data_IF_551032418947
#
_entry.id   IF_551032418947
#
_cell.length_a   1.000
_cell.length_b   1.000
_cell.length_c   1.000
_cell.angle_alpha   90.00
_cell.angle_beta   90.00
_cell.angle_gamma   90.00
#
_symmetry.space_group_name_H-M   'P 1'
#
loop_
_entity.id
_entity.type
_entity.pdbx_description
1 polymer ?
2 non-polymer ?
3 non-polymer ?
4 non-polymer ?
5 water ?
#
# COMPACT_ATOMS: atom_id res chain seq x y z
N UNK A 1 6.49 6.28 -15.09
CA UNK A 1 6.94 5.39 -14.01
C UNK A 1 5.67 4.78 -13.43
N UNK A 2 5.40 3.52 -13.81
CA UNK A 2 4.18 2.77 -13.44
C UNK A 2 4.57 1.65 -12.48
N UNK A 3 4.17 1.81 -11.21
CA UNK A 3 4.71 1.00 -10.14
C UNK A 3 3.60 0.40 -9.26
N UNK A 4 3.87 -0.81 -8.78
CA UNK A 4 3.11 -1.46 -7.71
C UNK A 4 4.04 -1.73 -6.53
N UNK A 5 3.56 -1.40 -5.33
CA UNK A 5 4.18 -1.88 -4.13
C UNK A 5 3.33 -2.97 -3.57
N UNK A 6 3.96 -4.08 -3.25
CA UNK A 6 3.27 -5.16 -2.62
C UNK A 6 4.09 -5.64 -1.43
N UNK A 7 3.39 -6.36 -0.56
CA UNK A 7 4.00 -6.81 0.70
C UNK A 7 2.92 -6.99 1.71
N UNK A 8 3.22 -7.80 2.75
CA UNK A 8 2.25 -8.08 3.77
C UNK A 8 1.98 -6.81 4.58
N UNK A 9 0.80 -6.74 5.24
CA UNK A 9 0.50 -5.63 6.15
C UNK A 9 1.69 -5.39 7.07
N UNK A 10 2.10 -4.14 7.20
CA UNK A 10 3.22 -3.78 8.10
C UNK A 10 4.60 -3.84 7.47
N UNK A 11 4.70 -4.28 6.19
CA UNK A 11 6.00 -4.44 5.58
C UNK A 11 6.75 -3.13 5.27
N UNK A 12 6.05 -2.00 5.20
CA UNK A 12 6.63 -0.71 4.87
C UNK A 12 6.26 -0.07 3.55
N UNK A 13 5.15 -0.50 2.97
CA UNK A 13 4.71 0.05 1.65
C UNK A 13 4.32 1.51 1.70
N UNK A 14 3.43 1.89 2.63
CA UNK A 14 3.10 3.29 2.83
C UNK A 14 4.31 4.14 3.12
N UNK A 15 5.20 3.64 3.97
CA UNK A 15 6.41 4.38 4.34
C UNK A 15 7.22 4.71 3.10
N UNK A 16 7.48 3.67 2.30
CA UNK A 16 8.25 3.83 1.08
C UNK A 16 7.51 4.60 0.02
N UNK A 17 6.19 4.41 -0.03
CA UNK A 17 5.38 5.14 -1.01
C UNK A 17 5.49 6.63 -0.82
N UNK A 18 5.43 7.06 0.45
CA UNK A 18 5.61 8.48 0.76
C UNK A 18 6.92 9.05 0.22
N UNK A 19 8.00 8.28 0.37
CA UNK A 19 9.34 8.67 -0.06
C UNK A 19 9.47 8.68 -1.59
N UNK A 20 8.88 7.70 -2.24
CA UNK A 20 8.82 7.61 -3.70
C UNK A 20 8.09 8.83 -4.28
N UNK A 21 6.93 9.18 -3.73
CA UNK A 21 6.16 10.29 -4.29
C UNK A 21 6.84 11.64 -4.05
N UNK A 22 7.48 11.82 -2.89
CA UNK A 22 8.24 13.04 -2.65
C UNK A 22 9.37 13.20 -3.68
N UNK A 23 10.11 12.13 -3.93
CA UNK A 23 11.25 12.19 -4.83
C UNK A 23 10.85 12.38 -6.29
N UNK A 24 9.90 11.55 -6.77
CA UNK A 24 9.56 11.46 -8.19
C UNK A 24 8.28 12.21 -8.62
N UNK A 25 7.38 12.53 -7.70
CA UNK A 25 6.20 13.35 -8.00
C UNK A 25 5.06 12.64 -8.74
N UNK A 26 4.98 11.33 -8.63
CA UNK A 26 3.90 10.57 -9.21
C UNK A 26 2.84 10.41 -8.15
N UNK A 27 1.59 10.13 -8.54
CA UNK A 27 0.55 9.93 -7.52
C UNK A 27 0.66 8.66 -6.71
N UNK A 28 0.38 8.80 -5.41
CA UNK A 28 0.22 7.70 -4.46
C UNK A 28 -1.23 7.22 -4.51
N UNK A 29 -1.42 6.01 -5.00
CA UNK A 29 -2.74 5.41 -5.02
C UNK A 29 -2.72 4.26 -4.04
N UNK A 30 -3.36 4.46 -2.89
CA UNK A 30 -3.42 3.42 -1.87
C UNK A 30 -4.85 3.04 -1.68
N UNK A 31 -5.14 1.76 -1.88
CA UNK A 31 -6.51 1.29 -1.81
C UNK A 31 -6.99 1.40 -0.35
N UNK A 32 -6.06 1.11 0.58
CA UNK A 32 -6.35 1.25 2.03
C UNK A 32 -6.74 2.67 2.41
N UNK A 33 -5.91 3.63 1.97
CA UNK A 33 -6.22 5.08 2.10
C UNK A 33 -7.56 5.47 1.49
N UNK A 34 -7.83 5.00 0.27
CA UNK A 34 -9.10 5.30 -0.35
C UNK A 34 -10.28 4.74 0.41
N UNK A 35 -10.16 3.50 0.88
CA UNK A 35 -11.27 2.93 1.62
C UNK A 35 -11.49 3.67 2.94
N UNK A 36 -10.40 4.01 3.60
CA UNK A 36 -10.54 4.77 4.89
C UNK A 36 -11.14 6.14 4.67
N UNK A 37 -10.75 6.81 3.60
CA UNK A 37 -11.40 8.06 3.16
C UNK A 37 -12.88 7.91 2.90
N UNK A 38 -13.26 6.86 2.19
CA UNK A 38 -14.65 6.56 1.91
C UNK A 38 -15.48 6.32 3.18
N UNK A 39 -14.92 5.54 4.10
CA UNK A 39 -15.57 5.27 5.40
C UNK A 39 -15.69 6.54 6.22
N UNK A 40 -14.72 7.45 6.11
CA UNK A 40 -14.76 8.75 6.82
C UNK A 40 -15.83 9.67 6.18
N UNK A 41 -15.82 9.76 4.86
CA UNK A 41 -16.89 10.45 4.12
C UNK A 41 -18.30 9.92 4.39
N UNK A 42 -18.43 8.64 4.72
CA UNK A 42 -19.73 8.00 4.89
C UNK A 42 -20.42 7.68 3.56
N UNK A 43 -19.65 7.47 2.49
CA UNK A 43 -20.22 7.08 1.20
C UNK A 43 -20.84 5.70 1.27
N UNK A 44 -21.74 5.40 0.34
CA UNK A 44 -22.36 4.07 0.24
C UNK A 44 -21.29 2.98 0.08
N UNK A 45 -20.32 3.26 -0.76
CA UNK A 45 -19.18 2.35 -0.95
C UNK A 45 -18.37 2.14 0.36
N UNK A 46 -18.09 3.23 1.09
CA UNK A 46 -17.36 3.16 2.37
C UNK A 46 -18.06 2.33 3.43
N UNK A 47 -19.35 2.51 3.57
CA UNK A 47 -20.13 1.73 4.52
C UNK A 47 -20.15 0.22 4.21
N UNK A 48 -20.21 -0.11 2.92
CA UNK A 48 -20.08 -1.51 2.52
C UNK A 48 -18.66 -2.05 2.72
N UNK A 49 -17.63 -1.22 2.49
CA UNK A 49 -16.23 -1.63 2.65
C UNK A 49 -15.87 -1.82 4.12
N UNK A 50 -16.51 -1.04 4.98
CA UNK A 50 -16.20 -1.05 6.46
C UNK A 50 -16.28 -2.46 7.06
N UNK A 51 -17.32 -3.21 6.70
CA UNK A 51 -17.51 -4.54 7.31
C UNK A 51 -16.34 -5.51 7.07
N UNK A 52 -15.73 -5.45 5.89
CA UNK A 52 -14.58 -6.27 5.57
C UNK A 52 -13.34 -5.76 6.27
N UNK A 53 -13.15 -4.45 6.20
CA UNK A 53 -11.98 -3.82 6.78
C UNK A 53 -11.93 -4.05 8.30
N UNK A 54 -13.07 -3.95 8.97
CA UNK A 54 -13.16 -4.16 10.44
C UNK A 54 -12.79 -5.58 10.80
N UNK A 55 -13.04 -6.53 9.92
CA UNK A 55 -12.65 -7.91 10.17
C UNK A 55 -11.25 -8.31 9.68
N UNK A 56 -10.57 -7.42 8.98
CA UNK A 56 -9.27 -7.69 8.40
C UNK A 56 -9.34 -8.50 7.11
N UNK A 57 -10.55 -8.57 6.59
CA UNK A 57 -10.81 -9.29 5.37
C UNK A 57 -10.57 -8.33 4.20
N UNK A 58 -10.33 -8.89 3.03
CA UNK A 58 -10.25 -8.05 1.83
C UNK A 58 -11.64 -7.57 1.34
N UNK A 59 -11.70 -6.35 0.82
CA UNK A 59 -12.92 -5.83 0.20
C UNK A 59 -13.07 -6.57 -1.16
N UNK A 60 -14.28 -6.95 -1.49
CA UNK A 60 -14.40 -7.68 -2.80
C UNK A 60 -13.72 -7.00 -3.98
N UNK A 61 -13.25 -7.90 -4.87
CA UNK A 61 -12.49 -7.50 -6.04
C UNK A 61 -13.25 -6.51 -6.88
N UNK A 62 -14.56 -6.70 -7.03
CA UNK A 62 -15.34 -5.80 -7.88
C UNK A 62 -15.32 -4.36 -7.40
N UNK A 63 -15.48 -4.21 -6.08
CA UNK A 63 -15.46 -2.88 -5.51
C UNK A 63 -14.08 -2.22 -5.64
N UNK A 64 -13.05 -3.00 -5.32
CA UNK A 64 -11.68 -2.54 -5.29
C UNK A 64 -11.22 -2.16 -6.69
N UNK A 65 -11.51 -3.03 -7.64
CA UNK A 65 -11.13 -2.71 -9.03
C UNK A 65 -11.82 -1.45 -9.53
N UNK A 66 -13.09 -1.28 -9.18
CA UNK A 66 -13.86 -0.10 -9.53
C UNK A 66 -13.25 1.20 -9.07
N UNK A 67 -12.82 1.25 -7.80
CA UNK A 67 -12.22 2.47 -7.25
C UNK A 67 -10.86 2.75 -7.88
N UNK A 68 -10.08 1.71 -8.11
CA UNK A 68 -8.77 1.86 -8.73
C UNK A 68 -8.89 2.31 -10.19
N UNK A 69 -9.82 1.74 -10.94
CA UNK A 69 -10.00 2.16 -12.35
C UNK A 69 -10.29 3.64 -12.50
N UNK A 70 -11.20 4.10 -11.66
CA UNK A 70 -11.58 5.51 -11.60
C UNK A 70 -10.40 6.40 -11.23
N UNK A 71 -9.66 6.00 -10.19
CA UNK A 71 -8.48 6.76 -9.79
C UNK A 71 -7.44 6.88 -10.91
N UNK A 72 -7.26 5.79 -11.65
CA UNK A 72 -6.27 5.69 -12.69
C UNK A 72 -6.66 6.47 -13.94
N UNK A 73 -7.93 6.83 -14.05
CA UNK A 73 -8.40 7.64 -15.17
C UNK A 73 -8.09 9.14 -15.02
N UNK A 74 -7.61 9.58 -13.85
CA UNK A 74 -7.36 11.00 -13.62
C UNK A 74 -6.08 11.46 -14.36
N UNK A 75 -6.02 12.74 -14.70
CA UNK A 75 -4.88 13.32 -15.46
C UNK A 75 -3.53 13.13 -14.77
N UNK A 76 -3.54 13.15 -13.43
CA UNK A 76 -2.30 13.02 -12.67
C UNK A 76 -1.62 11.65 -12.84
N UNK A 77 -2.35 10.66 -13.38
CA UNK A 77 -1.76 9.34 -13.64
C UNK A 77 -1.17 9.17 -15.04
N UNK A 78 -1.25 10.20 -15.89
CA UNK A 78 -0.76 10.07 -17.26
C UNK A 78 0.76 9.97 -17.36
N UNK A 79 1.49 10.56 -16.41
CA UNK A 79 2.97 10.49 -16.41
C UNK A 79 3.50 9.40 -15.46
N UNK A 80 2.57 8.62 -14.88
CA UNK A 80 2.93 7.51 -14.03
C UNK A 80 2.13 7.53 -12.74
N UNK A 81 2.35 6.52 -11.92
CA UNK A 81 1.57 6.33 -10.70
C UNK A 81 2.24 5.30 -9.82
N UNK A 82 1.90 5.36 -8.52
CA UNK A 82 2.34 4.35 -7.57
C UNK A 82 1.11 3.69 -6.94
N UNK A 83 0.89 2.41 -7.23
CA UNK A 83 -0.14 1.62 -6.58
C UNK A 83 0.46 0.96 -5.36
N UNK A 84 -0.16 1.25 -4.21
CA UNK A 84 0.32 0.82 -2.92
C UNK A 84 -0.76 -0.08 -2.36
N UNK A 85 -0.52 -1.38 -2.30
CA UNK A 85 -1.47 -2.32 -1.69
C UNK A 85 -2.53 -2.78 -2.66
N UNK A 86 -2.30 -2.48 -3.91
CA UNK A 86 -3.13 -3.10 -4.96
C UNK A 86 -2.16 -3.40 -6.05
N UNK A 87 -2.35 -4.53 -6.75
CA UNK A 87 -3.28 -5.56 -6.41
C UNK A 87 -2.84 -6.44 -5.25
N UNK A 88 -3.83 -7.08 -4.67
CA UNK A 88 -3.72 -8.05 -3.58
C UNK A 88 -4.33 -9.40 -3.78
N UNK A 89 -4.87 -9.65 -4.98
CA UNK A 89 -5.34 -10.97 -5.41
C UNK A 89 -4.90 -11.07 -6.87
N UNK A 90 -4.75 -12.30 -7.36
CA UNK A 90 -4.47 -12.52 -8.79
C UNK A 90 -5.59 -11.96 -9.67
N UNK A 91 -6.86 -12.11 -9.28
CA UNK A 91 -7.92 -11.40 -10.02
C UNK A 91 -7.70 -9.91 -10.17
N UNK A 92 -7.19 -9.24 -9.13
CA UNK A 92 -6.91 -7.84 -9.23
C UNK A 92 -5.72 -7.57 -10.16
N UNK A 93 -4.72 -8.45 -10.17
CA UNK A 93 -3.53 -8.28 -11.02
C UNK A 93 -3.93 -8.49 -12.50
N UNK A 94 -4.80 -9.45 -12.73
CA UNK A 94 -5.38 -9.68 -14.07
C UNK A 94 -6.16 -8.50 -14.57
N UNK A 95 -7.03 -7.96 -13.72
CA UNK A 95 -7.76 -6.71 -14.02
C UNK A 95 -6.82 -5.57 -14.34
N UNK A 96 -5.75 -5.42 -13.56
CA UNK A 96 -4.83 -4.32 -13.73
C UNK A 96 -4.12 -4.44 -15.08
N UNK A 97 -3.76 -5.67 -15.44
CA UNK A 97 -3.22 -5.96 -16.80
C UNK A 97 -4.12 -5.41 -17.89
N UNK A 98 -5.42 -5.68 -17.79
CA UNK A 98 -6.36 -5.16 -18.81
C UNK A 98 -6.47 -3.67 -18.74
N UNK A 99 -6.62 -3.14 -17.54
CA UNK A 99 -6.74 -1.70 -17.40
C UNK A 99 -5.56 -1.02 -18.11
N UNK A 100 -4.36 -1.49 -17.83
CA UNK A 100 -3.16 -0.91 -18.38
C UNK A 100 -3.04 -1.10 -19.90
N UNK A 101 -3.65 -2.14 -20.43
CA UNK A 101 -3.79 -2.29 -21.93
C UNK A 101 -4.61 -1.15 -22.50
N UNK A 102 -5.71 -0.83 -21.82
CA UNK A 102 -6.56 0.29 -22.21
C UNK A 102 -5.84 1.62 -22.05
N UNK A 103 -5.03 1.79 -21.01
CA UNK A 103 -4.27 3.03 -20.86
C UNK A 103 -3.00 3.09 -21.71
N UNK A 104 -2.70 2.04 -22.47
CA UNK A 104 -1.48 2.00 -23.31
C UNK A 104 -0.21 2.00 -22.48
N UNK A 105 -0.24 1.30 -21.34
CA UNK A 105 0.85 1.32 -20.37
C UNK A 105 1.18 -0.08 -19.91
N UNK A 106 2.34 -0.21 -19.30
CA UNK A 106 2.73 -1.45 -18.64
C UNK A 106 3.43 -1.13 -17.36
N UNK A 107 3.37 -2.06 -16.41
CA UNK A 107 4.14 -1.93 -15.19
C UNK A 107 5.63 -1.99 -15.47
N UNK A 108 6.36 -1.04 -14.91
CA UNK A 108 7.82 -1.07 -14.92
C UNK A 108 8.32 -2.06 -13.86
N UNK A 109 7.79 -1.97 -12.63
CA UNK A 109 8.16 -2.92 -11.59
C UNK A 109 7.00 -3.19 -10.65
N UNK A 110 6.97 -4.40 -10.11
CA UNK A 110 6.21 -4.74 -8.92
C UNK A 110 7.23 -4.95 -7.85
N UNK A 111 7.23 -4.07 -6.84
CA UNK A 111 8.25 -4.10 -5.81
C UNK A 111 7.61 -4.82 -4.63
N UNK A 112 8.18 -5.96 -4.29
CA UNK A 112 7.73 -6.78 -3.18
C UNK A 112 8.64 -6.56 -1.97
N UNK A 113 8.10 -5.93 -0.92
CA UNK A 113 8.87 -5.64 0.25
C UNK A 113 8.63 -6.77 1.24
N UNK A 114 9.71 -7.51 1.49
CA UNK A 114 9.65 -8.73 2.25
C UNK A 114 10.16 -8.47 3.65
N UNK A 115 9.33 -8.87 4.63
CA UNK A 115 9.63 -8.73 6.05
C UNK A 115 9.12 -10.01 6.70
N UNK A 116 9.92 -10.66 7.58
CA UNK A 116 9.39 -11.88 8.19
C UNK A 116 8.17 -11.63 9.09
N UNK A 117 7.26 -12.60 9.09
CA UNK A 117 5.96 -12.52 9.76
C UNK A 117 6.12 -12.10 11.21
N UNK A 118 7.12 -12.66 11.85
CA UNK A 118 7.32 -12.48 13.29
C UNK A 118 7.52 -11.01 13.61
N UNK A 119 8.16 -10.23 12.73
CA UNK A 119 8.40 -8.81 12.95
C UNK A 119 7.19 -7.89 12.75
N UNK A 120 6.16 -8.38 12.06
CA UNK A 120 5.08 -7.51 11.59
C UNK A 120 4.14 -7.10 12.70
N UNK A 121 3.89 -8.00 13.66
CA UNK A 121 3.06 -7.64 14.80
C UNK A 121 3.61 -6.36 15.47
N UNK A 122 4.92 -6.28 15.76
CA UNK A 122 5.48 -5.11 16.49
C UNK A 122 5.40 -3.85 15.65
N UNK A 123 5.61 -4.00 14.34
CA UNK A 123 5.44 -2.86 13.47
C UNK A 123 4.04 -2.33 13.48
N UNK A 124 3.08 -3.22 13.51
CA UNK A 124 1.69 -2.78 13.41
C UNK A 124 1.12 -2.22 14.72
N UNK A 125 1.52 -2.78 15.83
CA UNK A 125 0.99 -2.30 17.09
C UNK A 125 1.59 -0.97 17.55
N UNK A 126 2.76 -0.62 17.04
CA UNK A 126 3.36 0.72 17.24
C UNK A 126 3.06 1.73 16.17
N UNK A 127 2.33 1.28 15.12
CA UNK A 127 2.01 2.19 14.11
C UNK A 127 0.97 3.23 14.52
N UNK A 128 1.27 4.48 14.16
CA UNK A 128 0.31 5.54 14.21
C UNK A 128 0.29 6.34 12.90
N UNK A 129 -0.90 6.69 12.46
CA UNK A 129 -1.08 7.38 11.18
C UNK A 129 -1.82 8.68 11.33
N UNK A 130 -1.57 9.60 10.42
CA UNK A 130 -2.17 10.91 10.44
C UNK A 130 -3.64 10.90 9.94
N UNK A 131 -4.51 11.53 10.71
CA UNK A 131 -5.94 11.67 10.40
C UNK A 131 -6.20 12.43 9.15
N UNK A 132 -5.36 13.40 8.84
CA UNK A 132 -5.65 14.37 7.77
C UNK A 132 -4.97 13.97 6.44
N UNK A 133 -3.77 13.38 6.46
CA UNK A 133 -3.12 12.89 5.20
C UNK A 133 -2.73 11.43 5.10
N UNK A 134 -2.81 10.70 6.20
CA UNK A 134 -2.51 9.29 6.22
C UNK A 134 -1.05 8.92 6.34
N UNK A 135 -0.16 9.90 6.51
CA UNK A 135 1.26 9.61 6.80
C UNK A 135 1.38 8.65 7.96
N UNK A 136 2.36 7.79 7.87
CA UNK A 136 2.57 6.65 8.73
C UNK A 136 3.81 6.90 9.58
N UNK A 137 3.65 6.65 10.89
CA UNK A 137 4.75 6.77 11.84
C UNK A 137 4.81 5.52 12.69
N UNK A 138 5.88 5.37 13.47
CA UNK A 138 5.96 4.27 14.42
C UNK A 138 6.55 4.90 15.70
N UNK A 139 5.94 4.55 16.82
CA UNK A 139 6.39 5.12 18.10
C UNK A 139 7.82 4.78 18.50
N UNK A 140 8.30 3.60 18.13
CA UNK A 140 9.70 3.21 18.27
C UNK A 140 10.57 3.55 17.08
N UNK A 141 10.20 3.09 15.88
CA UNK A 141 11.14 3.03 14.79
C UNK A 141 11.14 4.28 13.90
N UNK A 142 10.09 5.08 14.01
CA UNK A 142 9.90 6.25 13.12
C UNK A 142 8.94 7.28 13.67
N UNK A 143 9.32 7.88 14.82
CA UNK A 143 8.33 8.71 15.46
C UNK A 143 8.22 10.06 14.78
N UNK A 144 7.10 10.75 14.99
CA UNK A 144 6.96 12.13 14.56
C UNK A 144 7.93 13.06 15.33
N UNK A 145 8.21 14.24 14.77
CA UNK A 145 9.02 15.26 15.45
C UNK A 145 8.41 15.61 16.81
N UNK A 146 7.08 15.66 16.86
CA UNK A 146 6.33 16.07 18.01
C UNK A 146 5.29 14.99 18.23
N UNK A 147 5.22 14.49 19.47
CA UNK A 147 4.35 13.36 19.83
C UNK A 147 2.93 13.60 19.38
N UNK A 148 2.36 12.65 18.64
CA UNK A 148 0.95 12.68 18.32
C UNK A 148 0.54 13.63 17.20
N UNK A 149 1.52 14.27 16.55
CA UNK A 149 1.28 15.31 15.54
C UNK A 149 2.04 14.90 14.26
N UNK A 150 1.36 14.96 13.10
CA UNK A 150 2.01 14.74 11.79
C UNK A 150 3.04 15.82 11.46
N UNK A 151 4.22 15.36 11.07
CA UNK A 151 5.28 16.23 10.55
C UNK A 151 4.87 17.12 9.35
N UNK A 152 4.04 16.59 8.48
CA UNK A 152 3.72 17.25 7.20
C UNK A 152 2.68 18.33 7.36
N UNK A 153 1.59 18.00 8.05
CA UNK A 153 0.42 18.87 8.08
C UNK A 153 -0.22 19.08 9.45
N UNK A 154 0.45 18.64 10.52
CA UNK A 154 -0.03 18.85 11.87
C UNK A 154 -1.23 18.04 12.29
N UNK A 155 -1.70 17.12 11.44
CA UNK A 155 -2.82 16.27 11.81
C UNK A 155 -2.52 15.40 13.02
N UNK A 156 -3.59 15.04 13.74
CA UNK A 156 -3.50 14.15 14.86
C UNK A 156 -3.16 12.73 14.37
N UNK A 157 -2.26 12.08 15.11
CA UNK A 157 -1.88 10.69 14.89
C UNK A 157 -2.78 9.79 15.72
N UNK A 158 -3.15 8.68 15.11
CA UNK A 158 -4.05 7.74 15.71
C UNK A 158 -3.67 6.30 15.39
N UNK A 159 -4.18 5.40 16.22
CA UNK A 159 -4.04 3.98 16.01
C UNK A 159 -5.23 3.46 15.18
N UNK A 160 -4.93 2.93 14.00
CA UNK A 160 -5.92 2.28 13.18
C UNK A 160 -6.70 1.21 13.93
N UNK A 161 -8.01 1.16 13.68
CA UNK A 161 -8.89 0.18 14.31
C UNK A 161 -8.41 -1.21 14.02
N UNK A 162 -7.88 -1.43 12.81
CA UNK A 162 -7.43 -2.74 12.42
C UNK A 162 -6.03 -3.14 12.90
N UNK A 163 -5.31 -2.23 13.55
CA UNK A 163 -3.97 -2.48 14.08
C UNK A 163 -3.99 -2.97 15.53
N UNK A 164 -4.90 -3.88 15.83
CA UNK A 164 -4.96 -4.54 17.11
C UNK A 164 -4.58 -5.98 16.88
N UNK A 165 -4.00 -6.66 17.89
CA UNK A 165 -3.40 -7.98 17.64
C UNK A 165 -4.35 -9.06 17.07
N UNK A 166 -5.63 -9.05 17.42
CA UNK A 166 -6.57 -10.06 16.92
C UNK A 166 -6.80 -9.85 15.39
N UNK A 167 -7.09 -8.60 15.03
CA UNK A 167 -7.37 -8.26 13.66
C UNK A 167 -6.10 -8.37 12.83
N UNK A 168 -4.96 -8.05 13.41
CA UNK A 168 -3.68 -8.19 12.69
C UNK A 168 -3.43 -9.66 12.30
N UNK A 169 -3.66 -10.59 13.24
CA UNK A 169 -3.40 -11.99 12.93
C UNK A 169 -4.30 -12.43 11.77
N UNK A 170 -5.56 -12.00 11.74
CA UNK A 170 -6.46 -12.34 10.61
C UNK A 170 -5.98 -11.70 9.32
N UNK A 171 -5.62 -10.40 9.40
CA UNK A 171 -5.01 -9.73 8.22
C UNK A 171 -3.80 -10.45 7.63
N UNK A 172 -2.88 -10.90 8.50
CA UNK A 172 -1.70 -11.61 8.04
C UNK A 172 -2.09 -12.91 7.35
N UNK A 173 -2.97 -13.72 7.96
CA UNK A 173 -3.50 -14.92 7.25
C UNK A 173 -4.12 -14.61 5.88
N UNK A 174 -5.07 -13.68 5.85
CA UNK A 174 -5.82 -13.31 4.62
C UNK A 174 -4.86 -12.88 3.48
N UNK A 175 -3.90 -12.02 3.81
CA UNK A 175 -2.98 -11.50 2.81
C UNK A 175 -1.90 -12.50 2.43
N UNK A 176 -1.43 -13.33 3.38
CA UNK A 176 -0.47 -14.39 3.05
C UNK A 176 -1.06 -15.37 2.05
N UNK A 177 -2.36 -15.66 2.18
CA UNK A 177 -3.08 -16.63 1.33
C UNK A 177 -2.98 -16.23 -0.13
N UNK A 178 -2.98 -14.92 -0.40
CA UNK A 178 -2.92 -14.37 -1.79
C UNK A 178 -1.50 -14.14 -2.33
N UNK A 179 -0.48 -14.22 -1.47
CA UNK A 179 0.87 -13.76 -1.79
C UNK A 179 1.57 -14.62 -2.84
N UNK A 180 1.61 -15.93 -2.66
CA UNK A 180 2.36 -16.76 -3.61
C UNK A 180 1.77 -16.73 -5.03
N UNK A 181 0.43 -16.79 -5.15
CA UNK A 181 -0.16 -16.64 -6.48
C UNK A 181 0.25 -15.32 -7.16
N UNK A 182 0.28 -14.23 -6.39
CA UNK A 182 0.72 -12.93 -6.94
C UNK A 182 2.20 -12.89 -7.27
N UNK A 183 3.04 -13.45 -6.40
CA UNK A 183 4.47 -13.54 -6.70
C UNK A 183 4.70 -14.32 -7.99
N UNK A 184 4.04 -15.47 -8.07
CA UNK A 184 4.16 -16.31 -9.26
C UNK A 184 3.69 -15.56 -10.50
N UNK A 185 2.60 -14.79 -10.40
CA UNK A 185 2.03 -14.05 -11.55
C UNK A 185 3.04 -13.06 -12.11
N UNK A 186 3.61 -12.24 -11.23
CA UNK A 186 4.55 -11.21 -11.64
C UNK A 186 5.97 -11.70 -11.92
N UNK A 187 6.37 -12.77 -11.22
CA UNK A 187 7.60 -13.44 -11.56
C UNK A 187 7.54 -13.93 -13.02
N UNK A 188 6.40 -14.46 -13.46
CA UNK A 188 6.21 -14.91 -14.85
C UNK A 188 6.31 -13.78 -15.85
N UNK A 189 5.86 -12.60 -15.49
CA UNK A 189 6.01 -11.44 -16.36
C UNK A 189 7.41 -10.83 -16.39
N UNK A 190 8.21 -11.15 -15.37
CA UNK A 190 9.58 -10.67 -15.23
C UNK A 190 9.69 -9.25 -14.71
N UNK A 191 8.71 -8.77 -13.94
CA UNK A 191 8.73 -7.41 -13.38
C UNK A 191 8.80 -7.42 -11.84
N UNK A 192 8.86 -8.60 -11.23
CA UNK A 192 8.90 -8.70 -9.74
C UNK A 192 10.32 -8.46 -9.29
N UNK A 193 10.49 -7.48 -8.42
CA UNK A 193 11.72 -7.29 -7.67
C UNK A 193 11.45 -7.39 -6.17
N UNK A 194 12.25 -8.19 -5.49
CA UNK A 194 12.12 -8.36 -4.07
C UNK A 194 13.08 -7.43 -3.36
N UNK A 195 12.57 -6.72 -2.36
CA UNK A 195 13.36 -5.82 -1.54
C UNK A 195 13.41 -6.34 -0.11
N UNK A 196 14.58 -6.36 0.50
CA UNK A 196 14.69 -6.70 1.93
C UNK A 196 14.12 -5.54 2.79
N UNK A 197 12.90 -5.74 3.29
CA UNK A 197 12.26 -4.75 4.14
C UNK A 197 12.70 -4.68 5.62
N UNK A 198 13.54 -5.62 6.04
CA UNK A 198 14.13 -5.68 7.37
C UNK A 198 15.48 -4.93 7.39
N UNK A 199 15.42 -3.67 6.98
CA UNK A 199 16.54 -2.78 6.95
C UNK A 199 16.05 -1.43 7.40
N UNK A 200 16.99 -0.52 7.62
CA UNK A 200 16.73 0.90 7.85
C UNK A 200 15.74 1.42 6.80
N UNK A 201 14.85 2.31 7.23
CA UNK A 201 13.85 2.88 6.33
C UNK A 201 14.54 3.51 5.13
N UNK A 202 15.55 4.32 5.42
CA UNK A 202 16.33 4.94 4.36
C UNK A 202 17.18 3.95 3.58
N UNK A 203 17.52 2.79 4.16
CA UNK A 203 18.24 1.76 3.38
C UNK A 203 17.30 1.07 2.40
N UNK A 204 16.11 0.75 2.88
CA UNK A 204 15.05 0.20 2.01
C UNK A 204 14.79 1.15 0.82
N UNK A 205 14.73 2.44 1.11
CA UNK A 205 14.50 3.41 0.06
C UNK A 205 15.64 3.49 -0.93
N UNK A 206 16.86 3.36 -0.43
CA UNK A 206 18.05 3.34 -1.26
C UNK A 206 17.95 2.21 -2.28
N UNK A 207 17.48 1.05 -1.83
CA UNK A 207 17.33 -0.11 -2.71
C UNK A 207 16.27 0.09 -3.77
N UNK A 208 15.18 0.74 -3.41
CA UNK A 208 14.11 1.07 -4.38
C UNK A 208 14.60 2.07 -5.44
N UNK A 209 15.28 3.13 -4.99
CA UNK A 209 15.87 4.14 -5.88
C UNK A 209 16.80 3.51 -6.93
N UNK A 210 17.52 2.46 -6.53
CA UNK A 210 18.36 1.71 -7.43
C UNK A 210 17.55 1.07 -8.56
N UNK A 211 16.31 0.66 -8.26
CA UNK A 211 15.42 0.11 -9.25
C UNK A 211 14.87 1.19 -10.17
N UNK A 212 14.52 2.33 -9.57
CA UNK A 212 13.71 3.35 -10.25
C UNK A 212 14.45 4.39 -11.07
N UNK A 213 15.71 4.66 -10.71
CA UNK A 213 16.54 5.63 -11.43
C UNK A 213 16.45 5.58 -12.95
N UNK A 214 16.24 4.41 -13.53
CA UNK A 214 16.17 4.25 -14.99
C UNK A 214 14.93 4.72 -15.73
N UNK A 215 13.78 4.76 -15.07
CA UNK A 215 12.49 5.00 -15.77
C UNK A 215 12.30 6.46 -16.13
X LIG B 1 -0.52 14.34 7.99
X LIG C 1 2.31 -1.04 5.09
X LIG C 1 1.24 -1.75 5.84
X LIG C 1 1.84 0.21 4.37
X LIG C 1 3.13 -2.10 4.39
X LIG C 1 3.77 0.82 6.81
X LIG C 1 4.51 1.64 5.79
X LIG C 1 2.57 1.53 7.32
X LIG C 1 3.34 -0.63 6.32
X LIG C 1 4.81 0.42 7.97
X LIG C 1 4.33 -0.38 9.06
X LIG C 1 4.83 0.23 10.39
X LIG C 1 6.22 0.01 10.54
X LIG C 1 4.68 1.72 10.48
X LIG C 1 4.42 2.01 11.89
X LIG C 1 5.99 2.29 10.02
X LIG C 1 6.42 3.57 10.58
X LIG C 1 6.98 1.19 10.37
X LIG C 1 8.08 0.88 9.42
X LIG C 1 8.02 0.92 8.08
X LIG C 1 9.14 0.53 7.49
X LIG C 1 9.98 0.20 8.51
X LIG C 1 11.35 -0.33 8.62
X LIG C 1 12.10 -0.53 7.50
X LIG C 1 11.87 -0.55 9.84
X LIG C 1 11.15 -0.35 10.96
X LIG C 1 9.88 0.12 10.94
X LIG C 1 9.25 0.41 9.77
X LIG D 1 -4.04 -1.29 4.09
X LIG D 1 -3.26 -1.62 2.81
X LIG D 1 -4.27 0.18 4.34
X LIG D 1 -3.61 -2.03 5.31
X LIG D 1 -5.51 -1.88 3.88
X LIG D 1 -6.57 -1.77 4.84
X LIG D 1 -7.75 -2.60 4.40
X LIG D 1 -8.29 -2.11 3.14
X LIG D 1 -7.43 -4.07 4.15
X LIG D 1 -7.38 -4.92 5.32
X LIG D 1 -8.63 -4.42 3.27
X LIG D 1 -9.83 -4.66 4.03
X LIG D 1 -8.84 -3.20 2.39
X LIG D 1 -8.00 -3.20 1.20
X LIG D 1 -6.92 -2.43 0.89
X LIG D 1 -6.42 -2.75 -0.36
X LIG D 1 -7.20 -3.72 -0.81
X LIG D 1 -7.26 -4.52 -2.04
X LIG D 1 -6.32 -4.24 -2.95
X LIG D 1 -8.23 -5.42 -2.13
X LIG D 1 -9.18 -5.68 -1.22
X LIG D 1 -9.18 -4.97 -0.02
X LIG D 1 -8.25 -4.03 0.16
#
# INVERSE_FOLDING_TARGET
MNLVLMGLPGAGKGTQAEKIVEKYGIPHISTGDMFRAAIKEGTELGLKAKSFMDKGELVPDEVTIGIVRERLSKDDCKKGFLLDGFPRTVAQAEALDNILSELGKKLDYVINIEVPKEELMERLTGRRICKTCGATYHLIFNPPKVEGICDKDGGELYQRADDNPETVANRLDVNMKQTQPLLDFYEEKGVLRNIDGQQDINKVFADIKALLGGLKQENLYFQ
ZN ZN
ADP PB O1B O2B O3B PA O1A O2A O3A O5' C5' C4' O4' C3' O3' C2' O2' C1' N9 C8 N7 C5 C6 N6 N1 C2 N3 C4
AMP P O1P O2P O3P O5' C5' C4' O4' C3' O3' C2' O2' C1' N9 C8 N7 C5 C6 N6 N1 C2 N3 C4
#
